data_IF_369537134791
#
_entry.id   IF_369537134791
#
_cell.length_a   1.000
_cell.length_b   1.000
_cell.length_c   1.000
_cell.angle_alpha   90.00
_cell.angle_beta   90.00
_cell.angle_gamma   90.00
#
_symmetry.space_group_name_H-M   'P 1'
#
loop_
_entity.id
_entity.type
_entity.pdbx_description
1 polymer ?
#
# COMPACT_ATOMS: atom_id res chain seq x y z
N UNK A 1 16.21 -20.70 -6.66
CA UNK A 1 14.93 -20.90 -6.06
C UNK A 1 15.24 -22.27 -4.94
N UNK A 2 15.51 -23.07 -5.65
CA UNK A 2 15.32 -25.05 -4.63
C UNK A 2 16.35 -24.46 -3.54
N UNK A 3 15.90 -24.32 -1.97
CA UNK A 3 16.58 -24.02 -1.04
C UNK A 3 16.60 -22.55 -0.62
N UNK A 4 15.91 -21.90 -1.04
CA UNK A 4 16.49 -20.07 -0.54
C UNK A 4 14.71 -19.49 -0.55
N UNK A 5 14.11 -19.66 0.34
CA UNK A 5 12.67 -19.37 1.31
C UNK A 5 12.55 -17.95 0.54
N UNK A 6 13.66 -17.06 0.90
CA UNK A 6 13.27 -15.67 0.52
C UNK A 6 13.19 -15.24 -0.63
N UNK A 7 13.97 -16.31 -1.50
CA UNK A 7 14.06 -15.83 -3.58
C UNK A 7 12.06 -16.14 -3.38
N UNK A 8 12.13 -17.31 -2.83
CA UNK A 8 10.67 -18.14 -3.07
C UNK A 8 9.45 -16.98 -2.56
N UNK A 9 9.75 -16.39 -1.08
CA UNK A 9 8.55 -15.50 -0.64
C UNK A 9 8.64 -14.17 -1.81
N UNK A 10 9.66 -14.12 -2.43
CA UNK A 10 9.63 -13.00 -3.54
C UNK A 10 8.48 -13.10 -4.88
N UNK A 11 8.73 -14.37 -5.23
CA UNK A 11 7.97 -14.96 -6.24
C UNK A 11 6.72 -15.12 -6.28
N UNK A 12 6.56 -15.73 -5.08
CA UNK A 12 5.06 -15.90 -4.45
C UNK A 12 4.24 -14.48 -4.23
N UNK A 13 4.99 -13.62 -3.85
CA UNK A 13 4.67 -12.23 -3.75
C UNK A 13 4.10 -11.19 -4.71
N UNK A 14 5.17 -11.57 -6.15
CA UNK A 14 4.88 -11.23 -7.42
C UNK A 14 3.87 -11.73 -7.68
N UNK A 15 3.66 -13.27 -7.86
CA UNK A 15 2.53 -13.50 -8.46
C UNK A 15 1.46 -13.41 -8.10
N UNK A 16 0.88 -13.02 -7.04
CA UNK A 16 -0.03 -12.77 -5.90
C UNK A 16 -0.30 -11.17 -6.54
N UNK A 17 0.71 -10.52 -7.15
CA UNK A 17 0.60 -8.97 -7.08
C UNK A 17 -0.13 -9.14 -8.79
N UNK A 18 0.07 -9.83 -9.73
CA UNK A 18 0.05 -10.37 -11.03
C UNK A 18 -1.72 -10.98 -10.97
N UNK A 19 -1.92 -11.62 -10.37
CA UNK A 19 -3.06 -12.26 -10.69
C UNK A 19 -4.33 -11.84 -9.92
N UNK A 20 -3.94 -11.23 -8.55
CA UNK A 20 -4.97 -10.07 -8.13
C UNK A 20 -4.71 -8.98 -8.14
N UNK A 21 -4.78 -8.69 -9.38
CA UNK A 21 -4.30 -6.76 -10.31
C UNK A 21 -5.92 -6.73 -10.20
N UNK A 22 -6.08 -4.86 -9.58
CA UNK A 22 -7.01 -4.29 -9.49
C UNK A 22 -8.38 -5.34 -8.89
N UNK A 23 -8.46 -6.23 -7.96
CA UNK A 23 -9.52 -6.62 -6.72
C UNK A 23 -9.44 -6.15 -5.43
N UNK A 24 -8.31 -5.07 -5.06
CA UNK A 24 -8.21 -4.63 -3.93
C UNK A 24 -7.23 -5.20 -3.31
N UNK A 25 -6.36 -6.15 -3.23
CA UNK A 25 -5.69 -6.85 -2.34
C UNK A 25 -4.29 -5.99 -2.37
N UNK A 26 -4.20 -5.75 -3.02
CA UNK A 26 -2.42 -5.07 -3.08
C UNK A 26 -2.02 -3.65 -2.12
N UNK A 27 -3.17 -3.03 -1.72
CA UNK A 27 -2.64 -2.51 -0.39
C UNK A 27 -3.08 -2.62 0.58
N UNK A 28 -3.69 -3.92 1.43
CA UNK A 28 -3.27 -4.77 2.28
C UNK A 28 -2.45 -5.79 2.18
N UNK A 29 -1.99 -6.53 1.52
CA UNK A 29 -0.91 -7.23 0.93
C UNK A 29 0.90 -6.38 1.24
N UNK A 30 0.81 -4.96 0.96
CA UNK A 30 1.43 -3.97 1.21
C UNK A 30 1.75 -3.88 2.80
N UNK A 31 0.42 -3.56 3.30
CA UNK A 31 0.53 -3.12 4.75
C UNK A 31 0.49 -4.43 5.85
N UNK A 32 -0.01 -5.98 5.15
CA UNK A 32 0.56 -6.85 6.05
C UNK A 32 2.03 -7.48 6.20
N UNK A 33 2.76 -7.31 5.11
CA UNK A 33 4.25 -7.48 4.91
C UNK A 33 4.78 -5.77 5.32
N UNK A 34 4.09 -5.07 5.69
CA UNK A 34 4.92 -3.74 6.16
C UNK A 34 6.35 -3.52 4.95
N UNK A 35 5.51 -3.34 3.92
CA UNK A 35 6.07 -2.63 2.72
C UNK A 35 5.79 -1.28 2.21
N UNK A 36 7.01 -0.71 1.28
CA UNK A 36 6.77 0.95 1.31
C UNK A 36 5.34 1.48 0.72
N UNK A 37 4.59 1.88 1.09
CA UNK A 37 3.27 2.37 0.41
C UNK A 37 3.22 3.67 -0.48
N UNK A 38 4.95 4.64 -0.39
CA UNK A 38 5.21 5.56 -0.67
C UNK A 38 5.81 5.90 -2.13
N UNK A 39 5.70 4.60 -2.55
CA UNK A 39 6.29 4.40 -3.97
C UNK A 39 4.75 5.01 -5.22
N UNK A 40 5.66 5.98 -5.77
CA UNK A 40 5.07 7.14 -6.47
C UNK A 40 4.17 6.26 -7.60
N UNK A 41 3.01 6.43 -7.98
CA UNK A 41 2.86 5.99 -9.52
C UNK A 41 3.45 6.38 -10.74
N UNK A 42 4.25 5.41 -11.40
CA UNK A 42 5.07 6.05 -12.49
C UNK A 42 3.56 6.13 -13.48
N UNK A 43 3.71 6.62 -14.82
CA UNK A 43 3.06 6.75 -15.91
C UNK A 43 4.31 7.21 -16.97
N UNK A 44 3.38 6.98 -18.29
CA UNK A 44 4.62 7.14 -19.44
C UNK A 44 3.43 8.18 -20.30
N UNK A 45 3.82 9.32 -20.44
CA UNK A 45 3.17 10.82 -21.47
C UNK A 45 4.04 10.28 -22.66
N UNK A 46 3.52 10.37 -23.91
CA UNK A 46 3.37 9.93 -25.12
C UNK A 46 3.28 11.36 -26.22
N UNK A 47 4.31 12.14 -26.59
CA UNK A 47 4.23 13.21 -27.61
C UNK A 47 5.16 13.19 -28.58
N UNK A 48 4.68 13.46 -29.73
CA UNK A 48 5.32 13.57 -30.97
C UNK A 48 6.10 12.23 -31.05
N UNK A 49 5.93 10.63 -30.78
CA UNK A 49 6.65 9.70 -30.73
C UNK A 49 7.81 9.45 -29.66
N UNK A 50 7.65 10.65 -28.99
CA UNK A 50 9.00 10.52 -27.70
C UNK A 50 8.06 10.04 -26.65
N UNK A 51 8.76 9.12 -25.90
CA UNK A 51 8.71 9.00 -24.41
C UNK A 51 9.22 9.60 -23.66
N UNK A 52 8.32 9.53 -22.37
CA UNK A 52 8.61 10.26 -20.96
C UNK A 52 8.20 9.79 -19.89
N UNK A 53 9.29 9.22 -18.74
CA UNK A 53 8.34 8.68 -17.57
C UNK A 53 7.98 9.73 -16.80
N UNK A 54 6.32 9.45 -15.91
CA UNK A 54 5.72 10.72 -15.33
C UNK A 54 5.71 10.25 -13.95
N UNK A 55 5.88 10.87 -12.89
CA UNK A 55 4.78 10.24 -11.97
C UNK A 55 3.77 11.12 -11.99
N UNK A 56 2.87 10.02 -11.77
CA UNK A 56 1.52 10.39 -11.99
C UNK A 56 0.25 10.80 -10.70
N UNK A 57 1.11 9.98 -9.40
CA UNK A 57 0.57 9.99 -8.71
C UNK A 57 1.64 9.94 -7.11
N UNK A 58 1.79 11.29 -6.47
CA UNK A 58 2.14 11.13 -5.00
C UNK A 58 2.04 10.68 -4.10
N UNK A 59 2.15 9.41 -3.88
CA UNK A 59 1.77 8.89 -2.44
C UNK A 59 2.58 9.70 -1.22
N UNK A 60 1.77 9.94 0.47
CA UNK A 60 1.61 10.16 1.12
C UNK A 60 0.97 9.24 2.19
N UNK A 61 1.88 8.44 2.53
CA UNK A 61 1.01 7.43 3.28
C UNK A 61 2.51 7.68 4.85
N UNK A 62 1.31 7.66 6.16
CA UNK A 62 2.31 7.94 6.87
C UNK A 62 2.34 6.77 8.18
N UNK A 63 2.96 6.18 9.42
CA UNK A 63 2.91 5.10 10.02
C UNK A 63 1.55 5.32 11.10
N UNK A 64 0.90 6.28 11.22
CA UNK A 64 -0.09 6.02 12.11
C UNK A 64 -1.47 5.60 10.80
N UNK A 65 -1.20 6.42 9.63
CA UNK A 65 -2.11 5.53 8.74
C UNK A 65 -2.37 3.96 8.72
N UNK A 66 -1.51 3.48 8.88
CA UNK A 66 -1.58 1.74 9.53
C UNK A 66 -2.86 1.22 10.50
N UNK A 67 -3.81 2.18 10.58
CA UNK A 67 -5.26 2.01 11.59
C UNK A 67 -5.94 3.22 10.85
N UNK A 68 -7.05 2.79 10.98
CA UNK A 68 -7.90 3.69 10.73
C UNK A 68 -8.47 4.51 11.52
N UNK A 69 -8.68 5.63 11.71
CA UNK A 69 -9.30 6.43 12.90
C UNK A 69 -10.42 5.49 13.43
N UNK A 70 -10.87 5.65 14.73
CA UNK A 70 -12.07 5.41 15.45
C UNK A 70 -12.82 6.83 14.70
N UNK A 71 -14.35 6.49 14.85
CA UNK A 71 -14.95 7.77 14.56
C UNK A 71 -14.85 8.49 15.88
N UNK A 72 -14.86 10.08 15.80
CA UNK A 72 -15.09 10.47 16.96
C UNK A 72 -16.15 10.48 17.84
N UNK A 73 -17.08 10.58 17.00
CA UNK A 73 -18.59 10.33 17.96
C UNK A 73 -18.66 8.73 18.51
N UNK A 74 -18.03 7.90 18.42
CA UNK A 74 -17.84 6.50 18.83
C UNK A 74 -17.06 6.98 20.14
N UNK A 75 -15.45 7.16 20.21
CA UNK A 75 -14.81 7.88 21.43
C UNK A 75 -15.45 8.16 22.11
N UNK A 76 -16.67 9.50 21.85
CA UNK A 76 -17.23 10.30 22.92
C UNK A 76 -18.08 9.60 23.66
N UNK A 77 -18.79 8.26 23.25
CA UNK A 77 -19.86 7.56 23.36
C UNK A 77 -19.29 6.63 24.86
N UNK A 78 -18.54 6.46 25.05
CA UNK A 78 -17.12 5.12 25.63
C UNK A 78 -16.18 5.95 26.09
N UNK A 79 -16.17 6.45 27.05
CA UNK A 79 -14.65 6.87 28.01
C UNK A 79 -13.42 6.05 28.16
N UNK A 80 -13.69 4.95 27.96
CA UNK A 80 -12.62 3.65 28.05
C UNK A 80 -12.13 3.29 26.67
N UNK A 81 -12.86 3.38 25.58
CA UNK A 81 -12.34 3.49 23.95
C UNK A 81 -11.62 4.34 23.72
N UNK A 82 -10.32 4.11 23.71
CA UNK A 82 -8.79 4.69 23.17
C UNK A 82 -8.84 4.69 21.72
N UNK A 83 -8.44 6.22 21.12
CA UNK A 83 -8.16 5.71 19.75
C UNK A 83 -6.77 5.14 19.05
N UNK A 84 -7.01 5.19 18.17
CA UNK A 84 -5.83 4.43 17.76
C UNK A 84 -4.31 5.69 17.32
N UNK A 85 -3.14 4.83 18.11
CA UNK A 85 -2.59 6.00 17.77
C UNK A 85 -1.80 6.93 16.42
N UNK A 86 -1.89 8.52 17.14
CA UNK A 86 -1.62 9.19 15.82
C UNK A 86 -2.85 10.31 15.24
N UNK A 87 -4.24 9.64 15.75
CA UNK A 87 -5.72 9.77 15.16
C UNK A 87 -6.12 10.54 15.82
#
# INVERSE_FOLDING_TARGET
IKGDKDAMRTLIRNERRLELAFEGFRFWDLRRWNENLNEAVKGVSISQNAFQEINVEARSYQEFMRFGPVPYSEILKYNTLQQNTGW
#
